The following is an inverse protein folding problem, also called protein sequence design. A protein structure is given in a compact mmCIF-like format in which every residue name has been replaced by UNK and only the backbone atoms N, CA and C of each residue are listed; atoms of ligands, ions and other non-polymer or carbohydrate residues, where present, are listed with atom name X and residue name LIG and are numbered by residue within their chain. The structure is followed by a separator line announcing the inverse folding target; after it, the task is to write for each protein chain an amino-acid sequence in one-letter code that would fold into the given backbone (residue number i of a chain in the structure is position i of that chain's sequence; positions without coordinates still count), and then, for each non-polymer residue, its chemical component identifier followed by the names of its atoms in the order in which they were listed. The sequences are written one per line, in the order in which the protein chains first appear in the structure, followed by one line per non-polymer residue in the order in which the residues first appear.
data_IF_172363078037
#
_entry.id   IF_172363078037
#
_cell.length_a   1.000
_cell.length_b   1.000
_cell.length_c   1.000
_cell.angle_alpha   90.00
_cell.angle_beta   90.00
_cell.angle_gamma   90.00
#
_symmetry.space_group_name_H-M   'P 1'
#
loop_
_entity.id
_entity.type
_entity.pdbx_description
1 polymer ?
#
# COMPACT_ATOMS: atom_id res chain seq x y z
N UNK A 1 -11.68 -13.12 17.92
CA UNK A 1 -12.19 -11.67 18.15
C UNK A 1 -10.60 -10.92 18.04
N UNK A 2 -9.57 -11.32 17.89
CA UNK A 2 -8.12 -10.81 17.12
C UNK A 2 -8.15 -11.03 15.66
N UNK A 3 -8.17 -12.59 15.27
CA UNK A 3 -8.17 -12.42 13.99
C UNK A 3 -9.34 -12.28 12.83
N UNK A 4 -10.43 -11.90 13.41
CA UNK A 4 -11.43 -11.42 11.94
C UNK A 4 -11.25 -9.86 11.58
N UNK A 5 -10.15 -9.31 12.71
CA UNK A 5 -9.74 -7.75 12.33
C UNK A 5 -8.26 -7.73 11.21
N UNK A 6 -7.80 -8.92 11.57
CA UNK A 6 -6.69 -9.07 10.29
C UNK A 6 -7.25 -9.48 8.88
N UNK A 7 -7.99 -10.38 9.27
CA UNK A 7 -8.88 -10.84 8.17
C UNK A 7 -9.51 -9.75 6.83
N UNK A 8 -10.18 -8.94 7.53
CA UNK A 8 -10.98 -7.29 6.93
C UNK A 8 -9.63 -6.63 6.71
N UNK A 9 -8.27 -6.33 7.58
CA UNK A 9 -7.91 -5.33 7.13
C UNK A 9 -6.77 -5.94 5.82
N UNK A 10 -6.48 -7.27 5.71
CA UNK A 10 -5.99 -7.97 4.65
C UNK A 10 -7.00 -8.37 3.19
N UNK A 11 -8.21 -8.30 3.60
CA UNK A 11 -9.39 -7.71 2.63
C UNK A 11 -9.41 -6.55 1.88
N UNK A 12 -9.29 -5.49 2.97
CA UNK A 12 -9.51 -3.56 2.48
C UNK A 12 -7.94 -3.71 1.86
N UNK A 13 -6.42 -4.33 2.20
CA UNK A 13 -5.61 -3.98 1.43
C UNK A 13 -5.58 -4.36 0.24
N UNK A 14 -5.90 -5.78 0.24
CA UNK A 14 -6.05 -6.35 -1.38
C UNK A 14 -7.13 -5.39 -2.68
N UNK A 15 -8.38 -5.14 -1.85
CA UNK A 15 -9.44 -4.38 -2.53
C UNK A 15 -8.46 -2.95 -3.34
N UNK A 16 -7.92 -2.14 -2.40
CA UNK A 16 -7.10 -1.19 -2.31
C UNK A 16 -5.98 -1.19 -3.37
N UNK A 17 -5.27 -1.98 -3.72
CA UNK A 17 -4.27 -2.77 -5.00
C UNK A 17 -5.33 -2.54 -6.13
N UNK A 18 -6.61 -2.93 -6.47
CA UNK A 18 -7.47 -2.92 -7.44
C UNK A 18 -8.26 -1.62 -7.40
N UNK A 19 -8.27 -0.64 -6.87
CA UNK A 19 -9.30 0.72 -6.85
C UNK A 19 -8.80 1.89 -7.66
N UNK A 20 -7.51 1.37 -8.33
CA UNK A 20 -7.59 2.91 -9.35
C UNK A 20 -8.70 3.19 -10.27
N UNK A 21 -9.26 2.54 -10.34
CA UNK A 21 -10.28 3.10 -11.47
C UNK A 21 -11.54 3.68 -10.85
N UNK A 22 -11.42 3.02 -9.77
CA UNK A 22 -12.88 3.95 -8.50
C UNK A 22 -12.10 5.38 -8.07
N UNK A 23 -11.23 5.66 -8.38
CA UNK A 23 -10.74 6.96 -7.38
C UNK A 23 -10.33 8.05 -8.79
N UNK A 24 -10.57 7.83 -9.98
CA UNK A 24 -10.87 8.52 -11.23
C UNK A 24 -9.63 7.98 -12.33
N UNK A 25 -8.52 7.35 -11.96
CA UNK A 25 -7.97 6.26 -12.71
C UNK A 25 -6.49 7.00 -12.13
N UNK A 26 -5.30 6.34 -12.97
CA UNK A 26 -4.10 6.26 -12.67
C UNK A 26 -3.62 7.67 -12.39
N UNK A 27 -4.11 8.57 -12.77
CA UNK A 27 -3.82 10.39 -12.54
C UNK A 27 -3.86 10.20 -11.20
N UNK A 28 -4.79 9.83 -10.52
CA UNK A 28 -5.37 9.66 -9.19
C UNK A 28 -4.65 8.84 -8.27
N UNK A 29 -3.96 7.60 -8.73
CA UNK A 29 -3.34 6.69 -8.04
C UNK A 29 -2.69 7.18 -6.87
N UNK A 30 -2.40 8.11 -6.82
CA UNK A 30 -1.47 8.58 -5.58
C UNK A 30 -2.23 8.74 -4.04
N UNK A 31 -3.45 8.83 -4.15
CA UNK A 31 -4.52 9.01 -3.32
C UNK A 31 -4.84 7.68 -2.66
N UNK A 32 -4.07 6.53 -2.97
CA UNK A 32 -4.43 4.90 -2.24
C UNK A 32 -2.96 4.78 -1.67
N UNK A 33 -2.14 5.49 -1.75
CA UNK A 33 -0.68 5.49 -1.27
C UNK A 33 -0.87 5.31 0.26
N UNK A 34 -1.55 6.52 0.77
CA UNK A 34 -1.42 7.19 2.18
C UNK A 34 -1.91 5.51 2.94
N UNK A 35 -3.39 5.45 2.66
CA UNK A 35 -3.90 4.49 3.47
C UNK A 35 -2.87 3.17 3.07
N UNK A 36 -2.78 2.41 2.17
CA UNK A 36 -1.49 1.59 1.66
C UNK A 36 -0.40 1.43 2.95
N UNK A 37 0.17 2.35 3.32
CA UNK A 37 1.57 2.73 3.82
C UNK A 37 0.78 2.79 5.16
N UNK A 38 -0.47 3.02 5.39
CA UNK A 38 -0.59 2.69 6.91
C UNK A 38 -0.83 1.32 7.38
N UNK A 39 -1.18 0.78 5.94
CA UNK A 39 -1.56 -1.03 6.35
C UNK A 39 -0.13 -1.79 6.46
N UNK A 40 1.25 -0.82 6.22
CA UNK A 40 2.31 -1.38 6.01
C UNK A 40 2.86 -1.31 7.52
N UNK A 41 2.51 -0.68 8.19
CA UNK A 41 2.89 -0.26 9.66
C UNK A 41 2.05 -1.25 10.69
N UNK A 42 1.42 -2.10 10.02
CA UNK A 42 0.75 -2.84 11.04
C UNK A 42 1.20 -4.18 11.55
N UNK A 43 0.78 -4.36 12.97
CA UNK A 43 2.45 -5.96 13.08
C UNK A 43 1.97 -6.85 12.22
N UNK A 44 1.17 -7.37 12.21
CA UNK A 44 0.27 -8.55 11.10
C UNK A 44 1.34 -9.08 9.99
N UNK A 45 1.90 -9.40 9.55
CA UNK A 45 3.10 -10.03 8.23
C UNK A 45 2.36 -9.76 7.52
N UNK A 46 1.53 -10.75 7.26
CA UNK A 46 0.86 -10.65 6.20
C UNK A 46 -0.01 -9.48 5.22
N UNK A 47 -0.60 -8.90 5.98
CA UNK A 47 -1.18 -7.62 5.98
C UNK A 47 -0.14 -7.03 5.51
N UNK A 48 0.90 -6.63 5.95
CA UNK A 48 2.19 -6.26 5.83
C UNK A 48 2.61 -6.33 4.19
N UNK A 49 2.78 -7.70 4.13
CA UNK A 49 3.71 -8.07 2.78
C UNK A 49 1.80 -7.72 1.51
N UNK A 50 0.98 -7.83 1.38
CA UNK A 50 -0.35 -7.92 1.14
C UNK A 50 -0.13 -6.18 0.73
N UNK A 51 -0.14 -5.38 1.75
CA UNK A 51 0.66 -3.88 1.58
C UNK A 51 1.57 -3.37 0.23
N UNK A 52 2.91 -4.41 0.64
CA UNK A 52 3.83 -4.02 -0.38
C UNK A 52 3.34 -4.26 -2.00
N UNK A 53 2.46 -5.49 -1.64
CA UNK A 53 2.28 -5.92 -2.86
C UNK A 53 0.97 -5.28 -3.71
N UNK A 54 0.44 -4.71 -2.86
CA UNK A 54 -0.89 -3.82 -3.58
C UNK A 54 -0.03 -1.92 -3.86
N UNK A 55 0.77 -1.67 -2.97
CA UNK A 55 1.36 -0.60 -3.84
C UNK A 55 2.35 -0.59 -4.70
N UNK A 56 3.04 -2.06 -4.67
CA UNK A 56 3.39 -2.05 -6.32
C UNK A 56 2.98 -2.31 -7.38
N UNK A 57 1.85 -3.04 -7.06
CA UNK A 57 0.53 -3.10 -8.74
C UNK A 57 0.02 -1.31 -8.89
N UNK A 58 -0.10 -1.01 -7.85
CA UNK A 58 0.00 0.35 -8.23
C UNK A 58 0.58 1.24 -8.92
N UNK A 59 2.40 1.34 -8.07
CA UNK A 59 3.41 1.99 -8.59
C UNK A 59 3.99 1.23 -10.09
N UNK A 60 3.41 0.26 -10.60
CA UNK A 60 3.40 0.07 -11.94
C UNK A 60 2.91 0.26 -12.84
N UNK A 61 1.60 1.00 -12.40
CA UNK A 61 0.43 1.46 -13.23
C UNK A 61 1.22 3.22 -12.97
N UNK A 62 1.30 3.85 -12.26
CA UNK A 62 1.87 5.27 -12.15
C UNK A 62 2.48 6.19 -13.58
N UNK A 63 2.37 7.24 -13.53
CA UNK A 63 3.23 7.57 -14.55
C UNK A 63 5.07 8.19 -13.79
N UNK A 64 5.87 7.94 -13.72
CA UNK A 64 7.61 8.57 -13.49
C UNK A 64 7.48 9.63 -12.80
N UNK A 65 6.96 10.47 -13.40
CA UNK A 65 6.83 12.09 -12.37
C UNK A 65 5.87 11.76 -11.26
N UNK A 66 5.12 11.11 -11.32
CA UNK A 66 4.31 10.59 -9.83
C UNK A 66 5.11 9.18 -9.16
N UNK A 67 5.56 8.89 -9.48
CA UNK A 67 6.43 7.83 -8.58
C UNK A 67 7.54 8.31 -8.00
N UNK A 68 8.27 9.10 -8.58
CA UNK A 68 8.93 9.88 -7.96
C UNK A 68 8.50 11.28 -6.97
N UNK A 69 7.24 11.78 -6.90
CA UNK A 69 6.75 12.73 -6.20
C UNK A 69 5.98 11.76 -5.23
N UNK A 70 5.27 11.00 -5.49
CA UNK A 70 4.80 10.24 -4.38
C UNK A 70 5.24 8.86 -3.66
N UNK A 71 5.21 8.75 -4.66
CA UNK A 71 5.45 6.75 -4.51
C UNK A 71 7.18 6.57 -3.68
N UNK A 72 8.50 7.13 -3.97
CA UNK A 72 9.93 6.98 -3.98
C UNK A 72 9.79 7.52 -2.19
N UNK A 73 9.22 8.77 -2.00
CA UNK A 73 8.84 8.97 -0.25
C UNK A 73 8.81 7.99 0.32
N UNK A 74 7.63 6.76 0.30
CA UNK A 74 6.72 5.89 0.81
C UNK A 74 7.87 4.91 0.89
N UNK A 75 8.43 4.66 -0.83
CA UNK A 75 9.18 3.23 -0.28
C UNK A 75 10.32 3.40 0.68
N UNK A 76 10.99 4.76 0.68
CA UNK A 76 12.02 4.95 1.91
C UNK A 76 11.55 4.47 3.33
N UNK A 77 10.60 4.60 3.36
CA UNK A 77 9.51 4.46 4.61
C UNK A 77 9.75 3.17 5.08
N UNK A 78 8.94 2.23 4.29
CA UNK A 78 8.48 0.81 4.00
C UNK A 78 9.95 0.63 4.22
N UNK A 79 11.10 0.38 3.94
CA UNK A 79 12.03 -0.13 4.08
C UNK A 79 12.90 0.27 5.12
N UNK A 80 12.47 1.50 5.87
CA UNK A 80 12.73 1.35 7.42
C UNK A 80 11.83 0.86 7.79
N UNK A 81 11.06 0.64 7.76
CA UNK A 81 9.90 -0.05 8.64
C UNK A 81 10.17 -1.51 8.59
N UNK A 82 10.37 -2.49 7.23
CA UNK A 82 10.21 -3.21 7.11
C UNK A 82 11.81 -4.29 8.21
N UNK A 83 12.51 -3.32 7.89
CA UNK A 83 13.83 -3.28 8.29
C UNK A 83 13.73 -3.83 9.84
N UNK A 84 13.11 -2.80 10.58
CA UNK A 84 13.13 -2.63 12.18
C UNK A 84 12.24 -3.18 12.91
N UNK A 85 11.20 -3.86 11.95
CA UNK A 85 10.06 -4.97 12.54
C UNK A 85 10.18 -6.48 12.36
N UNK A 86 11.69 -6.76 11.55
CA UNK A 86 11.42 -8.31 11.30
C UNK A 86 12.77 -8.67 12.21
#
# INVERSE_FOLDING_TARGET
MLDDDDEVLLAMTEELGVFTPYVGGVEHASALLPPLEAFCSVEKTCVRDKAVESLGRIGSQMRESDLVEYFYPIGEVLIITLIYFC
#
